data_IF_838063220484
#
_entry.id   IF_838063220484
#
_cell.length_a   1.000
_cell.length_b   1.000
_cell.length_c   1.000
_cell.angle_alpha   90.00
_cell.angle_beta   90.00
_cell.angle_gamma   90.00
#
_symmetry.space_group_name_H-M   'P 1'
#
loop_
_entity.id
_entity.type
_entity.pdbx_description
1 polymer ?
#
# COMPACT_ATOMS: atom_id res chain seq x y z
N UNK A 1 25.02 10.20 -19.57
CA UNK A 1 23.68 9.96 -20.70
C UNK A 1 22.58 9.30 -20.31
N UNK A 2 21.92 10.11 -20.85
CA UNK A 2 20.64 10.81 -20.46
C UNK A 2 19.28 9.86 -20.50
N UNK A 3 18.74 9.57 -20.15
CA UNK A 3 17.30 10.16 -19.93
C UNK A 3 15.72 10.13 -21.55
N UNK A 4 16.74 9.57 -22.48
CA UNK A 4 15.66 9.32 -23.75
C UNK A 4 14.84 8.09 -23.98
N UNK A 5 15.18 6.75 -23.04
CA UNK A 5 14.56 5.67 -23.02
C UNK A 5 13.30 5.69 -22.07
N UNK A 6 13.13 6.58 -21.32
CA UNK A 6 11.76 7.06 -20.71
C UNK A 6 10.81 7.43 -21.75
N UNK A 7 11.23 8.44 -22.49
CA UNK A 7 10.06 8.92 -23.55
C UNK A 7 9.87 7.87 -24.88
N UNK A 8 10.94 7.20 -25.01
CA UNK A 8 10.93 5.71 -26.08
C UNK A 8 10.28 4.77 -25.49
N UNK A 9 10.28 4.60 -24.31
CA UNK A 9 9.36 3.24 -23.91
C UNK A 9 7.63 4.47 -23.50
N UNK A 10 7.94 5.55 -23.02
CA UNK A 10 6.26 5.96 -23.40
C UNK A 10 5.63 5.94 -25.06
N UNK A 11 6.57 6.32 -25.71
CA UNK A 11 6.15 6.26 -27.22
C UNK A 11 5.74 5.01 -28.03
N UNK A 12 6.43 4.13 -27.61
CA UNK A 12 6.15 2.89 -28.04
C UNK A 12 5.18 2.30 -27.45
N UNK A 13 4.84 2.10 -26.26
CA UNK A 13 3.74 1.94 -25.30
C UNK A 13 2.53 2.27 -25.50
N UNK A 14 2.32 3.69 -25.28
CA UNK A 14 0.94 4.33 -25.82
C UNK A 14 0.60 4.46 -26.99
N UNK A 15 1.45 5.20 -27.64
CA UNK A 15 0.70 6.20 -28.95
C UNK A 15 1.58 4.83 -30.33
N UNK A 16 2.21 3.86 -30.45
CA UNK A 16 2.56 2.40 -31.20
C UNK A 16 1.47 1.37 -31.01
N UNK A 17 1.12 1.57 -29.67
CA UNK A 17 0.46 0.31 -29.00
C UNK A 17 1.37 -0.84 -29.04
N UNK A 18 2.75 -1.08 -28.50
CA UNK A 18 3.61 -2.04 -28.76
C UNK A 18 3.39 -3.32 -27.51
N UNK A 19 3.58 -4.21 -27.92
CA UNK A 19 3.58 -5.16 -27.00
C UNK A 19 4.68 -5.02 -26.04
N UNK A 20 4.92 -5.61 -24.74
CA UNK A 20 6.26 -5.54 -23.92
C UNK A 20 7.10 -6.14 -24.35
N UNK A 21 7.25 -7.09 -24.91
CA UNK A 21 8.79 -8.00 -25.98
C UNK A 21 9.10 -6.71 -26.59
N UNK A 22 8.40 -6.35 -27.30
CA UNK A 22 8.44 -5.34 -28.80
C UNK A 22 8.94 -3.99 -27.85
N UNK A 23 8.90 -3.51 -27.29
CA UNK A 23 9.25 -2.36 -26.25
C UNK A 23 10.12 -2.68 -25.80
N UNK A 24 10.37 -3.54 -24.81
CA UNK A 24 12.03 -4.76 -24.71
C UNK A 24 12.80 -4.20 -25.71
N UNK A 25 12.74 -5.23 -26.51
CA UNK A 25 13.67 -5.49 -28.00
C UNK A 25 13.63 -4.45 -28.27
N UNK A 26 13.46 -3.26 -28.27
CA UNK A 26 13.68 -2.09 -29.21
C UNK A 26 14.18 -0.92 -28.10
N UNK A 27 14.23 -1.16 -26.48
CA UNK A 27 14.80 -0.80 -25.50
C UNK A 27 16.31 -1.46 -25.03
N UNK A 28 16.89 -2.68 -25.83
CA UNK A 28 17.51 -3.20 -25.01
C UNK A 28 19.12 -2.62 -25.57
N UNK A 29 19.19 -1.46 -26.85
CA UNK A 29 20.84 -1.13 -27.30
C UNK A 29 21.07 0.31 -25.67
N UNK A 30 19.49 0.42 -25.22
CA UNK A 30 19.75 1.81 -24.17
C UNK A 30 19.98 0.56 -22.57
N UNK A 31 19.96 -0.91 -22.70
CA UNK A 31 20.54 -1.16 -21.25
C UNK A 31 21.44 -2.29 -21.71
N UNK A 32 22.86 -2.35 -22.21
CA UNK A 32 23.68 -3.25 -22.47
C UNK A 32 23.73 -4.41 -21.65
N UNK A 33 24.20 -3.94 -20.26
CA UNK A 33 24.41 -4.53 -19.06
C UNK A 33 22.99 -5.48 -18.36
N UNK A 34 21.48 -5.21 -19.20
CA UNK A 34 20.79 -5.89 -18.41
C UNK A 34 20.08 -6.98 -19.53
N UNK A 35 19.87 -8.27 -19.05
CA UNK A 35 19.03 -9.12 -19.51
C UNK A 35 17.64 -8.81 -19.86
N UNK A 36 16.82 -9.77 -21.09
CA UNK A 36 15.80 -8.77 -21.22
C UNK A 36 14.54 -8.87 -20.10
N UNK A 37 14.88 -9.89 -19.09
CA UNK A 37 13.31 -9.83 -18.13
C UNK A 37 13.64 -8.01 -17.14
N UNK A 38 14.88 -8.52 -16.96
CA UNK A 38 15.18 -6.76 -15.74
C UNK A 38 14.93 -5.76 -16.95
N UNK A 39 15.22 -5.60 -18.21
CA UNK A 39 14.94 -4.37 -19.01
C UNK A 39 13.35 -4.26 -18.90
N UNK A 40 12.28 -5.28 -19.05
CA UNK A 40 10.93 -5.77 -18.93
C UNK A 40 10.72 -5.22 -17.52
N UNK A 41 11.13 -5.59 -16.12
CA UNK A 41 10.62 -4.83 -14.89
C UNK A 41 11.06 -3.65 -14.96
N UNK A 42 12.02 -3.29 -15.52
CA UNK A 42 12.67 -2.03 -15.19
C UNK A 42 11.67 -0.72 -15.74
N UNK A 43 11.54 -1.45 -17.38
CA UNK A 43 10.87 -0.14 -18.10
C UNK A 43 9.30 -0.07 -17.64
N UNK A 44 8.56 -1.42 -17.00
CA UNK A 44 7.01 -1.33 -16.81
C UNK A 44 7.05 -1.21 -15.15
N UNK A 45 8.25 -1.07 -14.41
CA UNK A 45 8.37 -0.31 -13.08
C UNK A 45 8.52 1.27 -13.58
N UNK A 46 8.95 2.17 -14.42
CA UNK A 46 8.98 3.46 -15.19
C UNK A 46 7.44 3.49 -15.72
N UNK A 47 6.98 2.79 -16.70
CA UNK A 47 5.41 2.84 -17.27
C UNK A 47 4.32 3.36 -16.50
N UNK A 48 4.61 2.16 -15.47
CA UNK A 48 3.48 2.58 -14.20
C UNK A 48 3.48 3.93 -13.86
N UNK A 49 4.95 4.38 -13.11
CA UNK A 49 4.45 5.70 -12.76
C UNK A 49 4.18 6.86 -13.70
N UNK A 50 3.94 6.64 -14.93
CA UNK A 50 3.86 7.36 -16.27
C UNK A 50 2.31 7.90 -16.12
N UNK A 51 1.89 9.34 -15.63
CA UNK A 51 0.09 9.68 -15.33
C UNK A 51 -0.57 8.64 -17.02
N UNK A 52 0.05 8.58 -17.84
CA UNK A 52 -0.84 8.04 -19.15
C UNK A 52 -1.03 6.36 -18.87
N UNK A 53 -0.22 5.84 -18.12
CA UNK A 53 -0.62 4.41 -17.50
C UNK A 53 -1.61 3.92 -16.27
N UNK A 54 -1.84 5.22 -15.77
CA UNK A 54 -2.87 5.41 -14.79
C UNK A 54 -4.25 5.51 -15.61
N UNK A 55 -4.22 4.21 -16.85
CA UNK A 55 -5.85 4.24 -17.71
C UNK A 55 -6.53 3.84 -16.47
N UNK A 56 -8.22 3.45 -16.74
CA UNK A 56 -9.41 3.77 -16.37
C UNK A 56 -9.28 2.15 -15.46
N UNK A 57 -8.69 2.01 -15.69
CA UNK A 57 -8.74 0.50 -14.45
C UNK A 57 -8.54 0.18 -13.08
N UNK A 58 -10.06 0.06 -12.39
CA UNK A 58 -9.72 -0.01 -10.79
C UNK A 58 -8.26 -0.63 -10.20
N UNK A 59 -8.15 0.09 -9.13
CA UNK A 59 -7.27 0.43 -8.13
C UNK A 59 -7.48 -0.61 -6.96
N UNK A 60 -7.30 -1.48 -6.66
CA UNK A 60 -6.90 -2.20 -5.47
C UNK A 60 -6.63 -1.70 -4.25
N UNK A 61 -6.77 -0.99 -3.25
CA UNK A 61 -6.37 -0.55 -2.09
C UNK A 61 -6.67 -1.37 -1.06
N UNK A 62 -5.78 -1.46 0.12
CA UNK A 62 -5.47 -2.35 1.20
C UNK A 62 -4.36 -1.26 2.60
N UNK A 63 -4.92 -1.73 3.53
CA UNK A 63 -3.90 -0.92 4.81
C UNK A 63 -3.86 -2.00 5.59
N UNK A 64 -2.55 -1.90 6.81
CA UNK A 64 -2.85 -2.46 8.33
C UNK A 64 -2.66 -3.78 7.70
N UNK A 65 -2.18 -4.37 6.82
CA UNK A 65 -1.70 -6.15 7.61
C UNK A 65 -0.84 -5.99 8.70
N UNK A 66 -0.33 -5.18 8.76
CA UNK A 66 0.64 -5.12 10.65
C UNK A 66 1.59 -6.73 10.25
N UNK A 67 1.92 -7.18 9.23
CA UNK A 67 3.21 -8.51 9.65
C UNK A 67 3.84 -8.26 10.40
N UNK A 68 3.88 -9.47 11.22
CA UNK A 68 3.91 -10.65 10.81
C UNK A 68 2.47 -10.94 11.20
N UNK A 69 1.27 -10.58 11.89
CA UNK A 69 0.59 -10.37 12.82
C UNK A 69 -0.73 -10.28 11.71
N UNK A 70 -0.69 -10.26 10.74
CA UNK A 70 -1.89 -10.05 9.25
C UNK A 70 -2.69 -11.54 9.38
N UNK A 71 -4.13 -11.35 9.14
CA UNK A 71 -4.29 -12.48 9.34
C UNK A 71 -4.30 -13.94 7.62
N UNK A 72 -4.09 -15.08 8.21
CA UNK A 72 -3.08 -15.52 6.94
C UNK A 72 -4.14 -15.81 5.97
N UNK A 73 -4.76 -15.58 5.47
CA UNK A 73 -5.85 -15.49 4.52
C UNK A 73 -5.88 -14.21 3.81
N UNK A 74 -5.27 -12.86 4.39
CA UNK A 74 -5.59 -11.45 4.22
C UNK A 74 -5.16 -11.07 2.56
N UNK A 75 -3.59 -11.88 2.24
CA UNK A 75 -2.91 -11.53 0.55
C UNK A 75 -3.87 -12.52 -0.27
N UNK A 76 -5.04 -13.41 0.27
CA UNK A 76 -5.11 -14.40 -0.58
C UNK A 76 -6.77 -13.80 -1.13
N UNK A 77 -7.09 -13.51 -0.35
CA UNK A 77 -8.82 -12.45 -0.51
C UNK A 77 -8.40 -11.22 -1.21
N UNK A 78 -7.32 -10.42 -0.68
CA UNK A 78 -7.09 -8.93 -2.03
C UNK A 78 -6.58 -9.94 -2.99
N UNK A 79 -5.91 -10.95 -3.48
CA UNK A 79 -6.08 -11.68 -4.83
C UNK A 79 -7.31 -11.71 -5.58
N UNK A 80 -8.27 -12.16 -5.00
CA UNK A 80 -9.44 -13.24 -5.18
C UNK A 80 -10.19 -11.61 -5.86
N UNK A 81 -10.31 -10.74 -4.74
CA UNK A 81 -10.71 -9.35 -5.04
C UNK A 81 -9.98 -8.97 -6.17
N UNK A 82 -8.65 -8.40 -6.12
CA UNK A 82 -8.36 -7.57 -7.76
C UNK A 82 -8.46 -8.52 -8.55
N UNK A 83 -8.68 -9.90 -9.08
CA UNK A 83 -9.52 -10.43 -10.23
C UNK A 83 -10.66 -10.38 -10.06
N UNK A 84 -11.50 -10.55 -9.47
CA UNK A 84 -13.23 -10.06 -8.99
C UNK A 84 -13.25 -8.79 -9.95
N UNK A 85 -12.62 -7.69 -9.41
CA UNK A 85 -12.59 -6.28 -9.92
C UNK A 85 -12.00 -5.86 -11.15
N UNK A 86 -10.93 -6.65 -11.97
CA UNK A 86 -10.35 -6.58 -12.62
C UNK A 86 -9.52 -4.92 -12.46
N UNK A 87 -8.54 -5.32 -10.90
CA UNK A 87 -8.06 -4.55 -10.68
C UNK A 87 -6.54 -4.53 -11.12
N UNK A 88 -6.13 -3.04 -12.27
CA UNK A 88 -4.37 -3.06 -12.80
C UNK A 88 -3.99 -2.42 -11.80
N UNK A 89 -4.24 -1.90 -11.02
CA UNK A 89 -3.06 -1.73 -10.04
C UNK A 89 -3.38 -1.85 -8.28
N UNK A 90 -2.19 -1.94 -7.74
CA UNK A 90 -2.57 -2.34 -6.10
C UNK A 90 -2.08 -0.95 -5.15
N UNK A 91 -2.31 -0.22 -4.10
CA UNK A 91 -1.96 0.33 -3.06
C UNK A 91 -2.38 0.09 -2.00
N UNK A 92 -0.89 0.16 -1.21
CA UNK A 92 -1.02 -0.18 0.53
C UNK A 92 -0.41 1.59 1.12
N UNK A 93 -1.75 1.46 2.11
CA UNK A 93 -1.88 2.38 2.85
C UNK A 93 -1.15 2.54 4.09
N UNK A 94 0.07 1.59 3.76
CA UNK A 94 0.70 1.22 5.15
C UNK A 94 0.22 0.40 6.82
N UNK A 95 1.63 1.12 7.54
CA UNK A 95 1.18 0.24 8.24
C UNK A 95 1.57 -1.66 7.87
N UNK A 96 2.73 -1.78 7.28
CA UNK A 96 3.07 -3.49 6.33
C UNK A 96 3.55 -4.22 7.69
N UNK A 97 4.67 -3.55 8.68
CA UNK A 97 4.81 -4.12 9.65
C UNK A 97 4.32 -3.58 11.10
N UNK A 98 4.15 -4.69 11.57
CA UNK A 98 3.27 -3.85 13.11
C UNK A 98 4.71 -2.90 14.39
N UNK A 99 5.91 -3.82 14.38
CA UNK A 99 6.71 -3.34 15.43
C UNK A 99 6.58 -3.18 16.49
N UNK A 100 5.66 -4.29 16.88
CA UNK A 100 5.38 -4.30 18.13
C UNK A 100 6.25 -4.49 18.86
N UNK A 101 7.42 -5.09 18.98
CA UNK A 101 8.72 -5.06 19.78
C UNK A 101 9.35 -3.98 20.23
N UNK A 102 9.58 -3.09 19.31
CA UNK A 102 10.14 -1.62 19.75
C UNK A 102 9.06 -0.58 19.76
N UNK A 103 7.84 -1.37 20.57
CA UNK A 103 6.60 -0.01 20.78
C UNK A 103 6.73 0.65 22.02
N UNK A 104 6.45 1.66 22.12
CA UNK A 104 6.23 2.29 24.08
C UNK A 104 5.33 1.63 24.85
N UNK A 105 4.69 0.70 24.55
CA UNK A 105 3.35 -0.05 25.14
C UNK A 105 4.51 -1.02 25.63
N UNK A 106 3.73 -1.45 26.93
CA UNK A 106 4.50 -2.82 27.60
C UNK A 106 4.64 -4.31 26.35
N UNK A 107 5.49 -4.71 26.45
CA UNK A 107 5.67 -5.95 25.69
C UNK A 107 4.76 -7.01 26.73
N UNK A 108 4.06 -8.02 26.32
CA UNK A 108 3.64 -9.15 26.40
C UNK A 108 5.09 -10.11 26.92
N UNK A 109 4.84 -10.79 28.12
CA UNK A 109 5.75 -11.79 28.28
C UNK A 109 5.83 -12.58 27.30
N UNK A 110 5.27 -13.09 26.50
CA UNK A 110 5.50 -14.17 25.31
C UNK A 110 5.99 -13.21 23.67
N UNK A 111 6.16 -11.85 23.96
CA UNK A 111 6.36 -11.09 22.91
C UNK A 111 7.52 -11.76 21.72
N UNK A 112 7.43 -11.81 21.09
CA UNK A 112 8.79 -11.65 19.97
C UNK A 112 9.94 -10.45 20.32
N UNK A 113 11.12 -10.86 20.52
CA UNK A 113 12.82 -10.04 19.95
C UNK A 113 12.22 -9.31 18.82
N UNK A 114 12.42 -8.02 18.60
CA UNK A 114 12.71 -6.89 17.63
C UNK A 114 12.82 -7.98 16.17
N UNK A 115 14.09 -8.28 16.63
CA UNK A 115 15.15 -9.11 15.45
C UNK A 115 14.11 -10.34 14.94
N UNK A 116 13.35 -11.22 15.78
CA UNK A 116 12.42 -12.60 15.30
C UNK A 116 11.02 -11.87 14.36
N UNK A 117 10.95 -10.47 15.02
CA UNK A 117 9.40 -9.97 14.80
C UNK A 117 9.84 -9.81 13.02
N UNK A 118 10.83 -8.95 12.90
CA UNK A 118 11.00 -8.42 11.59
C UNK A 118 11.05 -9.27 10.81
N UNK A 119 12.52 -10.54 11.15
CA UNK A 119 12.19 -12.15 10.14
C UNK A 119 10.76 -12.67 9.71
N UNK A 120 9.96 -12.76 10.76
CA UNK A 120 8.73 -13.01 10.42
C UNK A 120 8.39 -12.07 9.84
N UNK A 121 8.06 -11.22 9.76
CA UNK A 121 7.84 -9.92 8.82
C UNK A 121 7.77 -10.12 7.49
N UNK A 122 9.20 -9.95 7.59
CA UNK A 122 9.65 -10.61 5.85
C UNK A 122 9.56 -11.52 4.86
N UNK A 123 8.92 -12.59 6.27
CA UNK A 123 8.80 -14.05 5.39
C UNK A 123 7.47 -13.94 5.19
N UNK A 124 6.27 -13.24 5.76
CA UNK A 124 5.04 -12.99 5.61
C UNK A 124 5.08 -12.22 4.35
N UNK A 125 5.47 -10.90 4.54
CA UNK A 125 5.58 -10.13 3.12
C UNK A 125 5.89 -10.81 1.84
N UNK A 126 6.83 -12.13 1.96
CA UNK A 126 7.12 -12.57 0.62
C UNK A 126 5.75 -13.15 -0.21
N UNK A 127 4.94 -13.68 0.71
CA UNK A 127 3.41 -13.69 0.05
C UNK A 127 3.09 -12.66 -0.40
N UNK A 128 2.99 -11.49 -0.27
CA UNK A 128 2.16 -10.49 -0.66
C UNK A 128 3.24 -10.02 -1.85
N UNK A 129 4.65 -9.96 -1.98
CA UNK A 129 4.91 -9.79 -2.81
C UNK A 129 4.86 -10.46 -4.19
N UNK A 130 4.66 -12.21 -3.97
CA UNK A 130 5.00 -12.92 -4.91
C UNK A 130 3.49 -12.76 -5.48
N UNK A 131 1.85 -12.39 -4.68
CA UNK A 131 0.59 -12.60 -5.07
C UNK A 131 1.02 -10.93 -6.01
N UNK A 132 1.23 -9.94 -5.27
CA UNK A 132 1.49 -8.40 -5.73
C UNK A 132 3.43 -7.99 -6.51
N UNK A 133 3.43 -8.27 -7.29
CA UNK A 133 4.68 -8.15 -7.49
C UNK A 133 4.80 -6.96 -7.81
N UNK A 134 4.14 -6.27 -8.08
CA UNK A 134 3.90 -4.17 -8.14
C UNK A 134 2.72 -3.63 -7.74
N UNK A 135 3.41 -2.79 -6.16
CA UNK A 135 2.60 -2.55 -5.25
C UNK A 135 2.91 -0.62 -5.60
N UNK A 136 2.02 0.18 -5.33
CA UNK A 136 2.43 1.60 -4.76
C UNK A 136 2.30 1.39 -3.45
N UNK A 137 3.12 2.05 -2.45
CA UNK A 137 2.89 1.81 -0.98
C UNK A 137 2.97 3.55 -0.07
N UNK A 138 2.59 3.95 0.75
CA UNK A 138 2.93 5.46 1.66
C UNK A 138 2.91 4.52 2.97
N UNK A 139 3.89 4.80 3.78
CA UNK A 139 4.36 4.52 5.09
C UNK A 139 3.31 4.90 6.12
N UNK A 140 3.05 3.97 7.11
CA UNK A 140 2.11 4.24 8.35
C UNK A 140 3.18 4.76 9.50
N UNK A 141 2.04 4.87 10.61
CA UNK A 141 2.57 5.27 11.77
C UNK A 141 3.67 4.20 12.47
N UNK A 142 3.18 2.78 12.20
CA UNK A 142 4.28 1.58 12.69
C UNK A 142 5.15 1.16 11.68
N UNK A 143 5.01 1.05 10.47
CA UNK A 143 6.42 1.61 9.50
C UNK A 143 7.49 2.71 9.82
N UNK A 144 6.81 3.82 10.84
CA UNK A 144 7.66 5.02 10.60
C UNK A 144 7.86 4.86 12.54
N UNK A 145 7.93 3.49 13.48
CA UNK A 145 8.47 3.41 14.75
C UNK A 145 9.80 3.65 14.47
N UNK A 146 10.79 2.65 13.77
CA UNK A 146 12.02 2.87 13.88
C UNK A 146 12.45 4.10 13.96
N UNK A 147 12.26 4.87 13.41
CA UNK A 147 12.64 6.68 12.65
C UNK A 147 12.14 6.62 14.14
N UNK A 148 11.26 7.30 14.32
CA UNK A 148 10.60 7.86 15.42
C UNK A 148 11.57 7.47 16.70
N UNK A 149 12.05 6.50 17.17
CA UNK A 149 12.38 5.78 18.10
C UNK A 149 14.48 6.42 18.11
N UNK A 150 14.85 6.23 17.06
CA UNK A 150 16.06 6.55 17.06
C UNK A 150 16.02 8.36 16.55
N UNK A 151 14.96 9.01 16.19
CA UNK A 151 14.95 10.51 16.43
C UNK A 151 15.04 11.31 17.79
N UNK A 152 14.11 9.85 18.98
CA UNK A 152 14.09 10.16 19.73
C UNK A 152 15.39 10.23 20.93
N UNK A 153 16.19 9.51 20.35
CA UNK A 153 17.76 9.57 21.04
C UNK A 153 18.57 10.03 20.21
N UNK A 154 18.06 10.90 19.50
CA UNK A 154 19.10 11.81 18.93
C UNK A 154 19.89 11.30 17.19
N UNK A 155 19.35 10.01 17.08
CA UNK A 155 19.95 9.16 15.45
C UNK A 155 19.26 9.75 14.51
N UNK A 156 19.67 10.50 13.67
CA UNK A 156 18.68 11.21 12.61
C UNK A 156 18.88 9.94 11.37
N UNK A 157 17.35 10.21 10.69
CA UNK A 157 17.49 8.85 9.42
C UNK A 157 18.70 8.38 8.43
N UNK A 158 19.80 9.64 8.03
CA UNK A 158 20.87 9.02 7.34
C UNK A 158 21.78 8.25 7.66
N UNK A 159 21.54 7.87 9.12
CA UNK A 159 21.84 6.34 9.56
C UNK A 159 21.18 5.14 10.03
N UNK A 160 19.84 4.89 9.21
CA UNK A 160 19.39 4.27 9.09
C UNK A 160 18.81 3.89 7.56
N UNK A 161 18.42 2.52 7.49
CA UNK A 161 18.45 1.96 6.10
C UNK A 161 16.86 2.76 5.78
N UNK A 162 16.61 2.55 4.63
CA UNK A 162 15.08 2.66 4.35
C UNK A 162 14.38 1.65 4.61
N UNK A 163 13.12 1.68 4.83
CA UNK A 163 12.57 0.92 5.12
C UNK A 163 11.88 -0.19 4.21
N UNK A 164 12.22 0.07 2.86
CA UNK A 164 12.01 -0.69 1.92
C UNK A 164 13.31 -1.98 1.61
N UNK A 165 14.32 -1.53 2.12
CA UNK A 165 16.14 -2.36 2.40
C UNK A 165 15.84 -2.83 3.20
N UNK A 166 15.23 -2.89 4.37
CA UNK A 166 14.50 -3.29 5.65
C UNK A 166 14.39 -4.39 5.62
N UNK A 167 12.87 -4.33 4.65
CA UNK A 167 11.77 -5.36 4.59
C UNK A 167 12.02 -6.15 3.34
N UNK A 168 13.03 -6.37 2.32
CA UNK A 168 13.56 -6.72 1.19
C UNK A 168 12.63 -6.97 0.40
N UNK A 169 12.19 -5.55 0.21
CA UNK A 169 10.82 -5.33 -0.79
C UNK A 169 11.52 -5.39 -2.04
N UNK A 170 10.66 -5.90 -3.10
CA UNK A 170 11.12 -5.91 -4.86
C UNK A 170 10.91 -4.46 -5.09
N UNK A 171 11.79 -4.37 -6.07
CA UNK A 171 11.90 -2.98 -6.97
C UNK A 171 10.39 -2.56 -7.57
N UNK A 172 9.18 -3.42 -7.74
CA UNK A 172 8.18 -3.04 -8.18
C UNK A 172 7.54 -2.75 -6.80
N UNK A 173 7.54 -2.58 -5.90
CA UNK A 173 7.30 -2.07 -4.61
C UNK A 173 7.85 -0.70 -4.61
N UNK A 174 7.21 0.30 -4.78
CA UNK A 174 7.19 1.73 -4.35
C UNK A 174 6.92 2.86 -3.43
N UNK A 175 7.60 3.47 -2.82
CA UNK A 175 7.44 4.23 -1.46
C UNK A 175 7.11 5.61 -2.25
N UNK A 176 5.60 5.97 -1.71
CA UNK A 176 5.11 7.45 -2.58
C UNK A 176 5.01 8.71 -0.85
N UNK A 177 5.90 7.91 -0.09
CA UNK A 177 6.13 9.07 1.33
C UNK A 177 5.00 8.43 2.00
N UNK A 178 4.74 9.55 2.81
CA UNK A 178 3.78 9.59 3.69
C UNK A 178 2.49 9.89 3.13
N UNK A 179 1.96 10.53 1.93
CA UNK A 179 0.68 10.42 1.52
C UNK A 179 1.23 10.77 -0.25
N UNK A 180 0.64 10.28 -0.94
CA UNK A 180 0.36 10.28 -2.51
C UNK A 180 -1.09 10.51 -3.13
N UNK A 181 -1.14 11.52 -4.19
CA UNK A 181 -2.00 12.26 -4.91
C UNK A 181 -2.04 11.87 -6.37
N UNK A 182 -2.89 10.66 -6.70
CA UNK A 182 -3.42 9.84 -8.26
C UNK A 182 -4.62 10.64 -8.24
N UNK A 183 -4.87 10.96 -9.87
CA UNK A 183 -5.79 11.07 -10.60
C UNK A 183 -6.97 11.67 -9.75
N UNK A 184 -6.47 13.16 -8.89
CA UNK A 184 -7.51 13.57 -8.00
C UNK A 184 -7.69 13.14 -6.60
N UNK A 185 -7.47 11.73 -6.34
CA UNK A 185 -7.65 11.14 -5.25
C UNK A 185 -6.20 10.83 -4.49
N UNK A 186 -6.38 11.24 -2.75
CA UNK A 186 -5.19 11.35 -2.19
C UNK A 186 -5.26 9.90 -1.31
N UNK A 187 -4.09 9.45 -1.44
CA UNK A 187 -3.62 8.00 -0.61
C UNK A 187 -3.01 7.75 0.46
N UNK A 188 -3.15 8.12 1.44
CA UNK A 188 -2.44 8.43 2.87
C UNK A 188 -2.87 6.89 3.97
N UNK A 189 -1.83 7.02 4.92
CA UNK A 189 -2.12 5.89 5.85
C UNK A 189 -3.08 6.54 6.73
N UNK A 190 -3.83 7.84 7.10
CA UNK A 190 -4.96 8.39 7.90
C UNK A 190 -4.29 8.49 9.12
N UNK A 191 -3.13 8.86 9.90
CA UNK A 191 -3.00 9.46 10.85
C UNK A 191 -3.22 10.84 10.99
N UNK A 192 -4.14 10.94 12.26
CA UNK A 192 -4.35 12.28 12.95
C UNK A 192 -6.31 12.42 12.00
N UNK A 193 -6.91 11.10 11.35
CA UNK A 193 -7.62 10.92 10.71
C UNK A 193 -8.64 9.95 10.90
N UNK A 194 -8.92 9.19 12.40
CA UNK A 194 -9.32 8.72 12.61
C UNK A 194 -10.55 8.34 12.88
N UNK A 195 -11.54 7.46 13.01
CA UNK A 195 -12.53 6.92 13.46
C UNK A 195 -13.92 7.16 12.30
N UNK A 196 -14.91 6.35 12.60
CA UNK A 196 -16.02 6.55 11.08
C UNK A 196 -16.18 7.53 10.15
N UNK A 197 -15.60 8.80 10.05
CA UNK A 197 -16.33 9.87 9.58
C UNK A 197 -14.57 10.30 9.50
N UNK A 198 -13.12 9.90 9.42
CA UNK A 198 -12.00 10.24 9.08
C UNK A 198 -11.89 10.98 7.86
N UNK A 199 -12.22 9.65 6.84
CA UNK A 199 -11.65 9.58 5.35
C UNK A 199 -12.59 10.72 4.71
N UNK A 200 -14.16 10.78 5.25
CA UNK A 200 -14.68 11.75 4.80
C UNK A 200 -14.57 13.34 4.87
N UNK A 201 -14.01 13.54 6.54
CA UNK A 201 -13.63 14.74 7.31
C UNK A 201 -12.26 14.85 6.22
N UNK A 202 -11.39 14.33 5.99
CA UNK A 202 -10.01 14.19 5.61
C UNK A 202 -10.62 14.74 3.54
N UNK A 203 -11.12 14.36 3.23
CA UNK A 203 -11.37 14.62 1.75
C UNK A 203 -12.05 15.62 1.86
N UNK A 204 -13.25 16.28 2.81
CA UNK A 204 -13.53 17.68 2.82
C UNK A 204 -12.53 18.67 3.08
N UNK A 205 -11.18 18.86 3.68
CA UNK A 205 -10.41 19.55 4.11
C UNK A 205 -9.58 19.68 3.01
N UNK A 206 -9.01 18.63 2.62
CA UNK A 206 -8.15 18.34 1.38
C UNK A 206 -8.79 18.52 0.51
N UNK A 207 -10.32 18.88 0.16
CA UNK A 207 -11.12 19.33 -1.24
C UNK A 207 -10.63 18.02 -2.12
N UNK A 208 -10.52 16.74 -1.92
CA UNK A 208 -10.15 15.85 -3.11
C UNK A 208 -10.44 14.23 -2.32
N UNK A 209 -11.26 13.52 -3.38
CA UNK A 209 -11.44 12.47 -2.55
C UNK A 209 -10.30 11.69 -2.00
N UNK A 210 -10.58 10.84 -0.99
CA UNK A 210 -9.20 10.52 0.14
C UNK A 210 -9.72 8.68 0.56
N UNK A 211 -8.14 8.25 0.92
CA UNK A 211 -8.66 6.81 0.91
C UNK A 211 -7.17 6.39 1.81
N UNK A 212 -8.21 6.45 3.11
CA UNK A 212 -7.16 5.88 4.32
C UNK A 212 -7.25 4.59 5.09
N UNK A 213 -6.30 4.48 5.60
CA UNK A 213 -6.08 3.12 6.69
C UNK A 213 -6.51 3.64 8.11
N UNK A 214 -5.51 3.14 8.77
CA UNK A 214 -5.15 3.67 10.60
C UNK A 214 -6.55 2.99 11.05
N UNK A 215 -7.40 3.19 10.83
CA UNK A 215 -8.84 3.06 11.58
C UNK A 215 -8.94 1.60 11.97
N UNK A 216 -8.74 0.67 12.25
CA UNK A 216 -9.03 -1.01 12.09
C UNK A 216 -10.51 -1.34 12.29
N UNK A 217 -11.31 -0.17 13.02
CA UNK A 217 -12.86 -1.05 13.45
C UNK A 217 -13.50 -0.14 12.34
N UNK A 218 -13.25 0.76 11.21
CA UNK A 218 -14.21 0.96 10.13
C UNK A 218 -13.66 0.17 8.75
N UNK A 219 -14.77 -0.06 8.16
CA UNK A 219 -14.58 0.17 6.76
C UNK A 219 -15.74 0.61 5.73
N UNK A 220 -15.58 1.16 4.70
CA UNK A 220 -16.63 1.76 3.96
C UNK A 220 -16.46 3.48 3.33
N UNK A 221 -17.08 3.71 2.61
CA UNK A 221 -17.34 4.96 1.76
C UNK A 221 -18.43 5.55 1.90
N UNK A 222 -18.20 7.02 2.21
CA UNK A 222 -18.56 8.18 2.29
C UNK A 222 -18.61 9.06 1.17
N UNK A 223 -19.84 9.99 0.90
CA UNK A 223 -19.37 11.28 -0.40
C UNK A 223 -20.02 12.32 0.36
N UNK A 224 -19.36 13.39 -0.64
CA UNK A 224 -19.92 14.34 -0.14
C UNK A 224 -20.03 15.63 -1.48
N UNK A 225 -20.71 15.81 -1.56
CA UNK A 225 -21.18 16.66 -2.56
C UNK A 225 -21.55 18.33 -2.63
N UNK A 226 -20.95 19.40 -3.51
CA UNK A 226 -21.45 20.49 -3.27
C UNK A 226 -21.26 20.76 -5.03
N UNK A 227 -21.62 22.30 -4.98
CA UNK A 227 -22.17 22.77 -6.51
C UNK A 227 -20.63 23.20 -7.33
N UNK A 228 -19.74 22.33 -7.34
CA UNK A 228 -18.80 22.21 -8.11
C UNK A 228 -18.33 20.83 -8.15
N UNK A 229 -17.97 19.76 -6.97
CA UNK A 229 -17.69 18.70 -7.15
C UNK A 229 -18.34 17.69 -6.27
N UNK A 230 -18.16 16.24 -6.43
CA UNK A 230 -18.61 15.46 -5.51
C UNK A 230 -17.02 14.78 -5.15
N UNK A 231 -16.80 14.78 -4.06
CA UNK A 231 -15.68 13.91 -2.81
C UNK A 231 -15.56 12.75 -2.59
N UNK A 232 -15.17 11.63 -2.72
CA UNK A 232 -15.70 10.52 -1.31
C UNK A 232 -14.10 10.24 -0.42
N UNK A 233 -14.61 9.76 0.77
CA UNK A 233 -13.59 9.37 1.94
C UNK A 233 -13.87 7.96 1.93
N UNK A 234 -12.53 6.90 1.73
CA UNK A 234 -12.99 5.49 2.17
C UNK A 234 -11.69 5.20 2.71
N UNK A 235 -12.40 4.65 3.93
CA UNK A 235 -11.96 3.74 5.11
C UNK A 235 -12.07 2.34 4.21
N UNK A 236 -10.45 1.59 3.87
CA UNK A 236 -10.06 0.46 3.38
C UNK A 236 -10.53 -0.72 4.37
N UNK A 237 -9.84 -0.36 5.87
CA UNK A 237 -10.55 -1.43 6.95
C UNK A 237 -9.10 -1.63 6.99
N UNK A 238 -8.89 -3.13 7.55
CA UNK A 238 -7.44 -3.61 7.87
C UNK A 238 -7.16 -5.20 7.18
N UNK A 239 -6.44 -5.78 7.65
CA UNK A 239 -5.47 -7.25 7.14
C UNK A 239 -5.34 -8.23 8.42
N UNK A 240 -5.33 -7.52 9.62
CA UNK A 240 -4.49 -7.82 10.86
C UNK A 240 -5.42 -8.99 11.87
N UNK A 241 -4.45 -9.83 12.09
CA UNK A 241 -5.02 -11.14 12.55
C UNK A 241 -5.53 -10.54 14.29
N UNK A 242 -7.21 -10.93 14.29
CA UNK A 242 -7.54 -10.49 15.77
C UNK A 242 -6.85 -11.24 17.11
N UNK A 243 -6.71 -12.60 16.43
CA UNK A 243 -6.02 -13.28 18.03
C UNK A 243 -5.21 -13.26 17.99
N UNK A 244 -4.14 -12.61 17.66
CA UNK A 244 -2.40 -12.33 17.40
C UNK A 244 -2.20 -11.20 19.11
N UNK A 245 -1.57 -11.78 19.62
CA UNK A 245 -1.03 -11.07 20.77
C UNK A 245 -0.86 -9.71 21.01
N UNK A 246 0.07 -9.24 20.13
CA UNK A 246 0.00 -7.75 19.15
C UNK A 246 -0.77 -6.94 19.53
N UNK A 247 -2.50 -7.00 19.16
CA UNK A 247 -3.70 -6.44 19.38
C UNK A 247 -4.21 -7.04 20.98
N UNK A 248 -3.77 -7.39 21.48
CA UNK A 248 -4.35 -8.01 22.95
C UNK A 248 -4.72 -7.22 23.75
N UNK A 249 -4.06 -5.45 23.73
CA UNK A 249 -5.16 -4.70 24.14
C UNK A 249 -6.56 -3.73 23.64
N UNK A 250 -6.69 -4.71 22.23
CA UNK A 250 -7.92 -4.88 22.05
C UNK A 250 -9.28 -5.73 22.59
N UNK A 251 -8.26 -6.31 22.92
CA UNK A 251 -9.43 -7.66 23.43
C UNK A 251 -10.61 -7.27 24.21
N UNK A 252 -10.65 -6.02 24.86
CA UNK A 252 -11.89 -5.92 25.63
C UNK A 252 -12.67 -5.03 24.85
N UNK A 253 -12.33 -4.36 24.01
CA UNK A 253 -12.85 -3.24 23.20
C UNK A 253 -13.82 -3.83 22.68
N UNK A 254 -15.11 -3.17 22.35
CA UNK A 254 -16.34 -2.99 21.63
C UNK A 254 -16.17 -3.03 20.51
N UNK A 255 -15.64 -1.85 20.18
CA UNK A 255 -15.35 -2.52 18.46
C UNK A 255 -14.42 -3.37 18.14
N UNK A 256 -14.41 -3.97 17.13
CA UNK A 256 -13.48 -4.89 16.64
C UNK A 256 -13.23 -4.44 15.35
N UNK A 257 -11.89 -4.98 14.86
CA UNK A 257 -11.32 -4.63 13.46
C UNK A 257 -12.36 -5.12 12.07
N UNK A 258 -12.09 -4.23 11.51
CA UNK A 258 -12.70 -4.52 9.95
C UNK A 258 -12.18 -4.91 8.85
N UNK A 259 -12.06 -5.83 8.85
CA UNK A 259 -11.15 -6.65 7.77
C UNK A 259 -11.90 -6.63 6.24
N UNK A 260 -10.82 -6.42 5.43
CA UNK A 260 -11.66 -5.78 4.26
C UNK A 260 -10.10 -5.30 3.21
N UNK A 261 -10.68 -4.30 2.49
CA UNK A 261 -9.74 -3.34 1.70
C UNK A 261 -10.93 -2.38 0.40
N UNK A 262 -10.77 -1.90 -0.19
CA UNK A 262 -11.40 -0.74 -1.16
C UNK A 262 -10.90 -1.07 -2.56
N UNK A 263 -11.52 -0.29 -3.47
CA UNK A 263 -11.53 -0.69 -4.84
C UNK A 263 -12.37 0.93 -5.43
N UNK A 264 -11.25 1.19 -5.87
CA UNK A 264 -11.94 3.19 -6.57
C UNK A 264 -11.28 2.64 -8.14
N UNK A 265 -12.99 2.75 -8.39
CA UNK A 265 -13.68 3.08 -9.79
C UNK A 265 -13.13 4.16 -10.63
N UNK A 266 -12.08 4.73 -11.79
CA UNK A 266 -11.90 5.64 -12.62
C UNK A 266 -11.78 7.01 -11.89
N UNK A 267 -11.29 6.43 -10.54
CA UNK A 267 -11.19 7.90 -9.72
C UNK A 267 -12.04 8.93 -8.82
N UNK A 268 -13.53 8.09 -9.21
CA UNK A 268 -14.70 9.13 -9.06
C UNK A 268 -16.03 8.08 -7.83
N UNK A 269 -15.21 6.88 -7.81
CA UNK A 269 -16.29 6.42 -7.34
C UNK A 269 -15.40 4.84 -6.35
N UNK A 270 -15.83 4.51 -5.21
CA UNK A 270 -15.11 3.76 -4.30
C UNK A 270 -16.23 2.86 -3.77
N UNK A 271 -15.84 1.36 -3.15
CA UNK A 271 -16.32 0.42 -2.73
C UNK A 271 -15.46 -0.19 -1.50
N UNK A 272 -15.68 -0.37 -0.67
CA UNK A 272 -15.43 -0.94 0.73
C UNK A 272 -15.58 -2.90 -0.05
N UNK A 273 -14.86 -3.68 0.19
CA UNK A 273 -15.17 -4.93 0.02
C UNK A 273 -14.86 -5.66 1.70
N UNK A 274 -15.36 -5.92 2.33
CA UNK A 274 -15.39 -6.87 3.63
C UNK A 274 -14.92 -8.12 3.50
N UNK A 275 -14.06 -8.60 4.03
CA UNK A 275 -13.38 -9.74 4.10
C UNK A 275 -14.65 -11.05 4.44
N UNK A 276 -14.79 -11.95 3.43
CA UNK A 276 -15.98 -13.21 3.52
C UNK A 276 -15.53 -14.06 4.14
N UNK A 277 -16.83 -14.44 4.76
CA UNK A 277 -16.55 -15.49 5.93
C UNK A 277 -15.45 -16.89 5.26
N UNK A 278 -16.06 -17.64 4.35
CA UNK A 278 -14.61 -17.67 3.29
C UNK A 278 -13.30 -17.87 3.35
N UNK A 279 -12.82 -16.51 3.93
CA UNK A 279 -11.48 -16.41 4.07
C UNK A 279 -11.26 -16.44 5.96
N UNK A 280 -12.26 -15.88 6.63
CA UNK A 280 -12.49 -16.07 7.81
C UNK A 280 -12.15 -17.65 8.48
#
# INVERSE_FOLDING_TARGET
MSTDWKAKAEHLRFDEGKTWAQVCQALAPDFPELNPKQIEEKVRSYIRRCDRYKSNSPILVFSDPHCPFDHPNFPYFLQETAKKYKAGQVMCLGDLVDNHAISRHGAEPCALGAYSELDLAIQRLKIYTALFPEVDYVTGNHDERINRQAASVGIGARFLKDLHDVLELPEGWICRGNEFIQDNVLYSHGVNWSGKNGAINKAQVERMSCAIGHSHSFGGVQYSANSRDTVFGINVGCGVNREAYAFAYGKYAKQKETLGCGIIFNNQSAIFVPMGKEFL
#
